data_IF_433640430455
#
_entry.id   IF_433640430455
#
_cell.length_a   1.000
_cell.length_b   1.000
_cell.length_c   1.000
_cell.angle_alpha   90.00
_cell.angle_beta   90.00
_cell.angle_gamma   90.00
#
_symmetry.space_group_name_H-M   'P 1'
#
loop_
_entity.id
_entity.type
_entity.pdbx_description
1 polymer ?
#
# COMPACT_ATOMS: atom_id res chain seq x y z
N UNK A 1 25.17 -8.01 -28.69
CA UNK A 1 24.25 -7.92 -27.74
C UNK A 1 24.40 -6.27 -27.02
N UNK A 2 22.88 -6.02 -27.44
CA UNK A 2 22.44 -4.63 -26.88
C UNK A 2 21.34 -4.71 -26.37
N UNK A 3 20.56 -4.69 -25.52
CA UNK A 3 19.11 -5.06 -25.09
C UNK A 3 18.70 -4.59 -23.41
N UNK A 4 19.65 -5.17 -22.85
CA UNK A 4 19.92 -5.28 -21.14
C UNK A 4 19.89 -4.56 -20.26
N UNK A 5 20.84 -3.31 -20.67
CA UNK A 5 20.87 -1.90 -19.70
C UNK A 5 20.12 -1.27 -19.55
N UNK A 6 18.88 -0.81 -20.19
CA UNK A 6 17.85 -0.06 -20.39
C UNK A 6 16.67 -0.61 -19.31
N UNK A 7 16.42 -2.09 -18.85
CA UNK A 7 15.25 -2.85 -18.38
C UNK A 7 16.09 -2.74 -16.57
N UNK A 8 17.39 -2.97 -16.59
CA UNK A 8 17.97 -2.35 -15.10
C UNK A 8 18.03 -0.95 -14.52
N UNK A 9 18.47 -0.19 -15.58
CA UNK A 9 17.92 1.18 -15.14
C UNK A 9 16.24 1.57 -14.48
N UNK A 10 15.85 1.16 -15.29
CA UNK A 10 13.71 1.15 -15.10
C UNK A 10 13.39 0.48 -14.07
N UNK A 11 13.89 -0.35 -13.59
CA UNK A 11 13.39 -1.01 -12.92
C UNK A 11 13.64 -0.47 -11.29
N UNK A 12 15.12 -0.03 -11.37
CA UNK A 12 15.54 0.68 -10.04
C UNK A 12 15.11 1.84 -9.78
N UNK A 13 14.97 3.08 -10.85
CA UNK A 13 13.91 4.04 -10.69
C UNK A 13 12.30 4.01 -10.37
N UNK A 14 11.80 3.28 -10.54
CA UNK A 14 10.72 2.56 -9.92
C UNK A 14 11.08 1.87 -8.79
N UNK A 15 11.69 1.37 -8.37
CA UNK A 15 12.24 0.53 -7.03
C UNK A 15 12.32 1.79 -6.05
N UNK A 16 12.98 2.78 -6.52
CA UNK A 16 13.26 3.78 -5.63
C UNK A 16 12.18 4.84 -5.08
N UNK A 17 11.43 5.52 -6.18
CA UNK A 17 10.19 5.79 -6.27
C UNK A 17 9.48 5.05 -5.26
N UNK A 18 9.12 4.07 -5.23
CA UNK A 18 7.92 3.33 -4.36
C UNK A 18 8.51 3.05 -2.91
N UNK A 19 10.19 3.33 -2.68
CA UNK A 19 10.33 3.25 -0.90
C UNK A 19 10.20 4.31 -0.86
N UNK A 20 10.32 5.90 -1.71
CA UNK A 20 10.30 7.20 -0.85
C UNK A 20 8.22 7.36 -1.01
N UNK A 21 7.64 6.70 -1.49
CA UNK A 21 6.05 7.37 -1.62
C UNK A 21 5.75 5.57 -0.29
N UNK A 22 6.78 4.93 0.15
CA UNK A 22 5.91 4.09 1.17
C UNK A 22 6.50 5.17 2.63
N UNK A 23 7.94 5.50 2.40
CA UNK A 23 8.14 6.47 3.53
C UNK A 23 7.11 7.45 3.99
N UNK A 24 6.90 7.92 2.96
CA UNK A 24 5.89 9.38 3.15
C UNK A 24 4.80 9.28 3.49
N UNK A 25 4.30 7.84 3.00
CA UNK A 25 2.59 7.16 3.63
C UNK A 25 3.12 6.98 5.37
N UNK A 26 4.59 6.75 5.72
CA UNK A 26 4.66 5.88 7.01
C UNK A 26 4.10 7.31 8.45
N UNK A 27 4.82 8.44 7.83
CA UNK A 27 4.87 9.70 8.30
C UNK A 27 3.55 10.17 7.87
N UNK A 28 2.75 10.24 7.00
CA UNK A 28 1.39 11.50 7.07
C UNK A 28 -0.08 10.89 7.02
N UNK A 29 -0.02 9.62 6.88
CA UNK A 29 -1.13 9.16 7.60
C UNK A 29 -1.28 8.72 9.33
N UNK A 30 -0.55 9.41 9.71
CA UNK A 30 -0.28 9.85 11.14
C UNK A 30 -0.42 11.01 11.59
N UNK A 31 -0.84 12.07 10.53
CA UNK A 31 -0.93 13.31 10.79
C UNK A 31 -2.06 13.90 9.93
N UNK A 32 -2.59 13.33 9.31
CA UNK A 32 -3.40 13.79 7.71
C UNK A 32 -4.09 15.33 7.69
N UNK A 33 -4.24 15.72 8.93
CA UNK A 33 -5.01 17.29 8.80
C UNK A 33 -3.96 18.22 8.66
N UNK A 34 -2.69 17.68 9.09
CA UNK A 34 -1.86 18.76 8.85
C UNK A 34 -0.73 18.46 7.54
N UNK A 35 -1.43 17.71 6.26
CA UNK A 35 -0.90 17.39 5.76
C UNK A 35 -1.23 18.00 4.10
N UNK A 36 -0.76 18.50 3.37
CA UNK A 36 -0.70 18.83 1.89
C UNK A 36 -1.84 17.48 1.37
N UNK A 37 -3.33 17.73 0.98
CA UNK A 37 -4.53 16.69 0.67
C UNK A 37 -4.54 16.35 -0.46
N UNK A 38 -3.70 17.80 -1.18
CA UNK A 38 -3.69 17.17 -2.85
C UNK A 38 -2.58 16.56 -3.17
N UNK A 39 -1.59 16.56 -2.37
CA UNK A 39 -0.17 16.20 -2.65
C UNK A 39 -0.39 15.11 -1.71
N UNK A 40 -1.27 14.37 -0.95
CA UNK A 40 -1.60 13.01 -0.57
C UNK A 40 -2.26 12.16 -1.81
N UNK A 41 -3.43 13.41 -1.47
CA UNK A 41 -3.81 12.58 -3.43
C UNK A 41 -3.28 12.06 -4.28
N UNK A 42 -2.15 12.95 -4.90
CA UNK A 42 -1.43 12.52 -6.26
C UNK A 42 -0.36 11.46 -5.53
N UNK A 43 0.04 11.25 -4.49
CA UNK A 43 0.93 10.32 -4.14
C UNK A 43 0.20 8.63 -4.11
N UNK A 44 -0.97 9.43 -3.40
CA UNK A 44 -1.95 7.88 -3.26
C UNK A 44 -2.10 7.26 -4.77
N UNK A 45 -2.58 7.77 -5.51
CA UNK A 45 -2.85 7.31 -7.11
C UNK A 45 -1.56 7.28 -7.82
N UNK A 46 -0.67 7.93 -7.46
CA UNK A 46 1.19 7.43 -7.96
C UNK A 46 1.43 5.82 -7.37
N UNK A 47 0.81 5.73 -6.15
CA UNK A 47 1.49 4.47 -5.79
C UNK A 47 0.53 3.34 -6.05
N UNK A 48 -0.72 3.68 -6.31
CA UNK A 48 -2.11 2.88 -6.80
C UNK A 48 -1.48 2.17 -8.23
N UNK A 49 -0.72 3.10 -9.18
CA UNK A 49 -0.44 2.49 -10.35
C UNK A 49 0.55 1.67 -10.43
N UNK A 50 1.47 1.66 -9.16
CA UNK A 50 2.71 1.00 -8.84
C UNK A 50 2.15 -0.39 -8.26
N UNK A 51 1.28 -0.53 -7.47
CA UNK A 51 0.50 -2.13 -7.56
C UNK A 51 -0.41 -2.53 -8.37
N UNK A 52 -0.37 -1.93 -9.45
CA UNK A 52 -0.89 -2.51 -10.99
C UNK A 52 -0.36 -3.52 -11.35
N UNK A 53 -1.12 -5.18 -11.62
CA UNK A 53 -0.32 -6.26 -12.35
C UNK A 53 0.49 -5.61 -13.40
N UNK A 54 1.64 -5.63 -13.57
CA UNK A 54 2.14 -5.11 -14.79
C UNK A 54 1.71 -6.60 -16.14
N UNK A 55 1.19 -6.33 -17.23
CA UNK A 55 1.58 -7.35 -18.07
C UNK A 55 2.47 -8.51 -18.57
N UNK A 56 3.57 -8.34 -18.20
CA UNK A 56 4.65 -9.22 -18.30
C UNK A 56 5.27 -9.56 -16.82
N UNK A 57 4.30 -9.45 -15.88
CA UNK A 57 4.72 -9.92 -13.99
C UNK A 57 3.63 -10.42 -13.70
N UNK A 58 3.80 -11.49 -14.05
CA UNK A 58 2.77 -12.42 -13.17
C UNK A 58 2.72 -13.04 -11.86
N UNK A 59 4.40 -12.48 -11.37
CA UNK A 59 4.57 -13.19 -9.98
C UNK A 59 4.42 -11.78 -8.79
N UNK A 60 4.21 -10.61 -9.30
CA UNK A 60 4.08 -9.38 -8.60
C UNK A 60 2.51 -9.02 -8.66
N UNK A 61 1.96 -9.80 -8.82
CA UNK A 61 0.60 -9.20 -9.51
C UNK A 61 -0.49 -8.68 -7.68
N UNK A 62 -1.05 -7.76 -7.54
CA UNK A 62 -1.49 -7.07 -6.64
C UNK A 62 -2.84 -6.62 -6.79
N UNK A 63 -3.97 -7.13 -6.58
CA UNK A 63 -5.45 -7.59 -7.62
C UNK A 63 -6.30 -6.52 -6.24
N UNK A 64 -7.15 -5.95 -6.86
CA UNK A 64 -8.38 -5.21 -6.30
C UNK A 64 -8.56 -6.10 -5.28
N UNK A 65 -8.87 -7.71 -5.50
CA UNK A 65 -9.47 -8.13 -4.58
C UNK A 65 -8.35 -8.85 -3.44
N UNK A 66 -7.20 -8.80 -3.20
CA UNK A 66 -6.04 -8.97 -2.60
C UNK A 66 -6.20 -7.89 -1.39
N UNK A 67 -6.26 -6.44 -2.12
CA UNK A 67 -6.20 -5.40 -1.50
C UNK A 67 -8.05 -5.31 -0.35
N UNK A 68 -8.71 -5.80 -1.32
CA UNK A 68 -10.16 -5.64 -0.67
C UNK A 68 -10.30 -6.33 0.79
N UNK A 69 -10.01 -7.80 0.50
CA UNK A 69 -9.56 -8.52 1.62
C UNK A 69 -8.83 -7.89 3.12
N UNK A 70 -7.99 -7.14 2.90
CA UNK A 70 -7.48 -6.80 4.04
C UNK A 70 -8.60 -5.30 4.24
N UNK A 71 -9.13 -4.70 3.45
CA UNK A 71 -9.72 -3.16 3.27
C UNK A 71 -10.28 -3.72 4.36
N UNK A 72 -11.32 -4.75 4.26
CA UNK A 72 -12.32 -5.02 4.72
C UNK A 72 -12.57 -5.15 6.53
N UNK A 73 -11.22 -5.64 6.95
CA UNK A 73 -11.21 -5.85 8.01
C UNK A 73 -10.27 -4.92 8.41
N UNK A 74 -9.75 -4.01 8.03
CA UNK A 74 -9.52 -2.16 8.60
C UNK A 74 -10.35 -1.94 8.65
N UNK A 75 -11.73 -1.41 8.26
CA UNK A 75 -12.74 -0.70 7.95
C UNK A 75 -13.65 -0.97 9.00
N UNK A 76 -13.66 -2.51 9.76
CA UNK A 76 -14.54 -3.09 10.56
C UNK A 76 -13.66 -2.77 11.59
N UNK A 77 -12.58 -2.34 12.23
CA UNK A 77 -11.77 -2.12 13.47
C UNK A 77 -12.37 -0.87 13.73
N UNK A 78 -13.24 -0.80 15.18
CA UNK A 78 -13.85 0.02 15.72
C UNK A 78 -12.35 1.36 17.07
N UNK A 79 -11.59 0.50 17.20
CA UNK A 79 -10.25 1.26 18.31
C UNK A 79 -9.31 0.42 17.68
N UNK A 80 -8.31 1.29 18.42
CA UNK A 80 -6.53 0.70 17.80
C UNK A 80 -6.09 -0.49 17.95
N UNK A 81 -6.77 -1.23 18.90
CA UNK A 81 -6.60 -2.42 19.33
C UNK A 81 -6.86 -3.89 18.55
N UNK A 82 -8.38 -3.11 18.00
CA UNK A 82 -9.12 -3.73 17.31
C UNK A 82 -7.65 -3.87 15.71
N UNK A 83 -7.44 -2.78 15.20
CA UNK A 83 -6.63 -2.85 14.09
C UNK A 83 -5.31 -3.61 14.84
N UNK A 84 -4.77 -3.42 15.93
CA UNK A 84 -3.26 -4.03 16.10
C UNK A 84 -3.65 -5.13 16.12
N UNK A 85 -4.55 -5.82 16.41
CA UNK A 85 -4.70 -6.95 15.96
C UNK A 85 -4.57 -7.92 14.96
N UNK A 86 -4.82 -7.27 13.82
CA UNK A 86 -4.74 -7.47 12.42
C UNK A 86 -2.93 -7.83 12.44
N UNK A 87 -2.22 -7.45 13.25
CA UNK A 87 -0.40 -7.36 12.58
C UNK A 87 -0.24 -8.66 12.35
N UNK A 88 -0.58 -10.39 13.09
CA UNK A 88 -0.41 -11.39 12.84
C UNK A 88 -0.67 -11.74 11.28
N UNK A 89 -2.27 -11.36 11.42
CA UNK A 89 -2.43 -11.46 9.76
C UNK A 89 -1.86 -10.67 8.74
N UNK A 90 -1.46 -9.28 8.68
CA UNK A 90 -0.20 -9.11 7.67
C UNK A 90 0.42 -9.87 7.90
N UNK A 91 1.23 -10.23 8.67
CA UNK A 91 2.48 -11.21 8.88
C UNK A 91 2.29 -12.41 8.25
N UNK A 92 1.09 -13.12 8.04
CA UNK A 92 0.97 -14.48 7.78
C UNK A 92 0.90 -14.36 5.89
N UNK A 93 -0.11 -13.08 6.06
CA UNK A 93 -0.04 -12.26 4.22
C UNK A 93 1.04 -12.41 3.26
N UNK A 94 1.95 -11.18 4.44
CA UNK A 94 3.19 -11.05 3.57
C UNK A 94 4.07 -12.48 3.62
N UNK A 95 3.75 -13.47 4.34
CA UNK A 95 4.67 -14.60 4.33
C UNK A 95 4.33 -15.70 3.24
N UNK A 96 3.13 -15.86 3.67
CA UNK A 96 2.64 -16.68 2.58
C UNK A 96 3.03 -16.28 0.81
N UNK A 97 2.84 -15.26 0.50
CA UNK A 97 3.34 -14.44 -0.96
C UNK A 97 4.35 -13.94 -0.54
N UNK A 98 5.62 -14.41 -0.60
CA UNK A 98 6.79 -14.31 -0.24
C UNK A 98 7.50 -13.44 -1.77
N UNK A 99 7.06 -14.48 -2.50
CA UNK A 99 7.64 -14.20 -3.84
C UNK A 99 6.43 -12.99 -4.93
N UNK A 100 5.79 -12.51 -4.13
CA UNK A 100 5.62 -11.21 -4.41
C UNK A 100 5.73 -9.96 -3.98
N UNK A 101 6.83 -9.69 -3.93
CA UNK A 101 7.56 -8.70 -3.06
C UNK A 101 6.53 -7.64 -3.36
N UNK A 102 5.75 -6.60 -4.32
CA UNK A 102 4.98 -5.69 -4.23
C UNK A 102 4.15 -5.63 -3.26
N UNK A 103 2.93 -6.84 -3.45
CA UNK A 103 2.05 -7.07 -2.45
C UNK A 103 2.89 -7.46 -0.66
N UNK A 104 4.19 -7.79 -0.63
CA UNK A 104 4.47 -8.03 0.60
C UNK A 104 5.20 -6.74 1.34
N UNK A 105 5.56 -5.84 0.37
CA UNK A 105 6.29 -4.85 0.79
C UNK A 105 5.03 -3.89 0.85
N UNK A 106 3.59 -3.70 0.14
CA UNK A 106 2.59 -3.11 0.51
C UNK A 106 1.85 -3.44 2.03
N UNK A 107 2.20 -5.03 2.34
CA UNK A 107 1.34 -5.27 3.67
C UNK A 107 2.28 -4.85 4.95
N UNK A 108 3.53 -4.65 4.66
CA UNK A 108 4.72 -4.44 5.73
C UNK A 108 4.55 -2.97 6.16
N UNK A 109 4.44 -2.53 4.77
CA UNK A 109 3.70 -0.71 4.98
C UNK A 109 2.57 -0.56 6.16
N UNK A 110 1.71 -1.62 5.57
CA UNK A 110 0.51 -1.64 6.67
C UNK A 110 0.71 -1.81 7.83
N UNK A 111 1.66 -2.70 8.21
CA UNK A 111 1.72 -3.22 9.70
C UNK A 111 2.56 -2.19 10.25
N UNK A 112 3.71 -1.49 9.56
CA UNK A 112 4.47 -0.22 10.31
C UNK A 112 3.82 0.85 10.48
N UNK A 113 2.81 1.07 9.73
CA UNK A 113 1.56 2.50 10.32
C UNK A 113 1.01 1.93 11.19
N UNK A 114 0.04 0.96 11.19
CA UNK A 114 -0.87 -0.09 11.96
C UNK A 114 0.00 0.22 13.78
N UNK A 115 1.18 -0.49 14.02
CA UNK A 115 2.36 -0.56 15.06
C UNK A 115 2.52 1.11 15.68
N UNK A 116 2.76 2.42 14.44
CA UNK A 116 3.05 3.96 15.03
C UNK A 116 1.76 4.07 15.46
N UNK A 117 0.05 4.03 15.40
CA UNK A 117 -1.15 4.36 15.89
C UNK A 117 -1.29 4.62 17.16
N UNK A 118 -1.47 5.84 17.84
CA UNK A 118 -1.69 6.05 19.12
C UNK A 118 -2.82 6.61 19.25
N UNK A 119 -3.71 7.03 18.99
CA UNK A 119 -4.77 7.66 19.15
C UNK A 119 -5.74 7.29 17.97
N UNK A 120 -7.13 7.37 18.53
CA UNK A 120 -8.68 6.73 17.65
C UNK A 120 -8.41 8.01 16.24
N UNK A 121 -8.17 8.88 16.24
CA UNK A 121 -7.81 10.27 15.24
C UNK A 121 -7.21 9.65 14.30
N UNK A 122 -5.54 9.02 14.59
CA UNK A 122 -4.98 7.90 13.68
C UNK A 122 -5.15 7.28 13.35
N UNK A 123 -6.53 6.18 14.00
CA UNK A 123 -7.15 5.11 13.13
C UNK A 123 -8.06 5.41 12.03
N UNK A 124 -9.01 6.51 12.41
CA UNK A 124 -10.02 7.42 11.21
C UNK A 124 -8.93 7.69 10.04
N UNK A 125 -7.65 8.11 10.37
CA UNK A 125 -7.14 8.78 9.34
C UNK A 125 -6.31 7.27 8.10
N UNK A 126 -6.21 6.43 9.39
CA UNK A 126 -5.71 5.10 8.53
C UNK A 126 -6.42 4.49 7.54
N UNK A 127 -7.57 4.40 7.95
CA UNK A 127 -9.04 3.96 7.40
C UNK A 127 -9.13 5.30 6.03
N UNK A 128 -9.02 6.40 5.95
CA UNK A 128 -9.21 7.14 5.14
C UNK A 128 -8.00 7.00 3.79
N UNK A 129 -7.01 6.70 4.21
CA UNK A 129 -5.77 6.06 3.60
C UNK A 129 -6.27 4.64 2.87
N UNK A 130 -6.66 3.63 3.80
CA UNK A 130 -7.46 2.33 2.70
C UNK A 130 -7.92 2.51 1.80
N UNK A 131 -8.90 3.68 2.40
CA UNK A 131 -9.85 4.10 1.30
C UNK A 131 -9.51 4.51 -0.18
N UNK A 132 -8.65 5.48 0.18
CA UNK A 132 -8.30 6.46 -0.62
C UNK A 132 -7.08 5.40 -1.63
N UNK A 133 -6.66 4.42 -1.48
CA UNK A 133 -5.98 3.38 -2.11
C UNK A 133 -6.80 2.13 -2.50
N UNK A 134 -8.17 2.09 -2.15
CA UNK A 134 -9.08 1.29 -2.74
C UNK A 134 -9.21 1.91 -4.01
N UNK A 135 -9.66 3.66 -3.92
CA UNK A 135 -10.92 4.10 -4.98
C UNK A 135 -9.71 4.58 -6.03
N UNK A 136 -8.67 5.07 -5.98
CA UNK A 136 -7.29 5.07 -6.93
C UNK A 136 -7.04 3.39 -7.23
N UNK A 137 -6.96 2.44 -6.63
CA UNK A 137 -6.96 1.01 -7.32
C UNK A 137 -7.81 0.95 -8.19
N UNK A 138 -8.72 1.06 -8.01
CA UNK A 138 -10.32 0.93 -9.17
C UNK A 138 -10.14 1.85 -10.16
N UNK A 139 -9.46 3.22 -9.97
CA UNK A 139 -9.52 4.18 -10.83
C UNK A 139 -8.63 3.72 -12.14
N UNK A 140 -7.69 3.39 -11.57
CA UNK A 140 -6.55 3.14 -12.38
C UNK A 140 -6.13 1.38 -12.90
N UNK A 141 -7.05 0.57 -12.65
CA UNK A 141 -6.93 -0.63 -12.65
C UNK A 141 -8.27 -1.13 -13.55
N UNK A 142 -7.76 -2.00 -14.61
CA UNK A 142 -8.83 -2.69 -15.50
C UNK A 142 -9.27 -3.89 -15.06
N UNK A 143 -9.25 -4.03 -13.93
CA UNK A 143 -9.77 -5.30 -13.30
C UNK A 143 -11.40 -5.58 -13.08
N UNK A 144 -11.60 -6.46 -14.48
CA UNK A 144 -12.79 -7.03 -15.13
C UNK A 144 -12.91 -8.01 -14.07
#
# INVERSE_FOLDING_TARGET
>A
MKKERGKTKYKNDRFSNRNELINYFKNVVLDLDNADYDEFCEKVKKYAEQLRPQKYDKTNKVTTSMIRKVYNKIMNAKSIIDLKMLRPQFAYLAGRNEKNVVLKEFIEMLDSIVKSLRDQKQLVYFQRFMEAIVAYRKYVGDDE
#
